data_IF_372277205525
#
_entry.id   IF_372277205525
#
_cell.length_a   1.000
_cell.length_b   1.000
_cell.length_c   1.000
_cell.angle_alpha   90.00
_cell.angle_beta   90.00
_cell.angle_gamma   90.00
#
_symmetry.space_group_name_H-M   'P 1'
#
loop_
_entity.id
_entity.type
_entity.pdbx_description
1 polymer ?
#
# COMPACT_ATOMS: atom_id res chain seq x y z
N UNK A 1 -2.87 -7.41 0.63
CA UNK A 1 -2.56 -8.82 1.09
C UNK A 1 -1.22 -8.57 2.53
N UNK A 2 -1.44 -9.74 3.42
CA UNK A 2 -1.25 -9.59 4.72
C UNK A 2 -0.20 -10.65 4.82
N UNK A 3 1.08 -10.35 5.68
CA UNK A 3 2.32 -11.39 5.85
C UNK A 3 1.80 -11.79 6.99
N UNK A 4 1.93 -12.88 7.92
CA UNK A 4 1.68 -13.05 9.10
C UNK A 4 2.72 -12.92 9.88
N UNK A 5 4.42 -12.47 9.94
CA UNK A 5 5.04 -12.45 10.34
C UNK A 5 6.20 -11.53 9.86
N UNK A 6 5.91 -9.73 10.16
CA UNK A 6 6.91 -9.58 10.61
C UNK A 6 6.87 -8.26 11.74
N UNK A 7 6.96 -9.31 12.79
CA UNK A 7 6.77 -8.51 14.23
C UNK A 7 9.24 -8.70 14.16
N UNK A 8 9.29 -7.52 14.41
CA UNK A 8 10.44 -7.38 14.60
C UNK A 8 10.20 -7.46 16.47
N UNK A 9 10.94 -8.50 16.84
CA UNK A 9 11.04 -8.85 18.29
C UNK A 9 12.17 -8.07 19.09
N UNK A 10 12.19 -6.76 19.08
CA UNK A 10 13.22 -5.79 19.74
C UNK A 10 12.50 -4.42 19.56
N UNK A 11 12.78 -3.49 20.98
CA UNK A 11 12.82 -2.43 20.79
C UNK A 11 14.09 -1.69 19.14
N UNK A 12 13.17 -0.57 18.77
CA UNK A 12 13.70 -0.25 17.53
C UNK A 12 13.91 1.09 17.60
N UNK A 13 15.15 1.10 17.89
CA UNK A 13 15.73 2.75 17.92
C UNK A 13 15.94 3.41 16.57
N UNK A 14 15.92 2.67 15.24
CA UNK A 14 16.47 2.66 13.77
C UNK A 14 15.47 2.72 12.97
N UNK A 15 14.88 3.64 11.92
CA UNK A 15 14.11 3.29 11.10
C UNK A 15 14.45 2.24 9.82
N UNK A 16 13.57 1.02 10.06
CA UNK A 16 14.15 -0.26 9.51
C UNK A 16 13.81 -0.57 8.50
N UNK A 17 14.25 -0.01 6.57
CA UNK A 17 14.17 0.14 5.43
C UNK A 17 13.55 -1.60 4.74
N UNK A 18 12.50 -1.72 4.34
CA UNK A 18 12.02 -2.74 3.99
C UNK A 18 13.20 -3.29 2.30
N UNK A 19 14.61 -3.74 2.61
CA UNK A 19 15.59 -4.09 1.96
C UNK A 19 14.80 -5.59 1.11
N UNK A 20 15.57 -6.09 0.15
CA UNK A 20 14.99 -7.12 -0.47
C UNK A 20 15.94 -8.44 0.26
N UNK A 21 15.26 -9.17 0.18
CA UNK A 21 16.24 -10.43 1.21
C UNK A 21 16.98 -11.30 0.26
N UNK A 22 18.25 -11.77 0.85
CA UNK A 22 19.34 -12.59 0.01
C UNK A 22 18.76 -13.31 -0.80
N UNK A 23 18.85 -13.92 -1.75
CA UNK A 23 17.70 -14.83 -2.58
C UNK A 23 16.85 -14.86 -2.95
N UNK A 24 16.96 -13.50 -3.32
CA UNK A 24 15.66 -12.92 -4.95
C UNK A 24 16.35 -12.01 -5.53
N UNK A 25 17.75 -12.11 -5.49
CA UNK A 25 18.74 -11.11 -6.20
C UNK A 25 19.95 -12.62 -7.52
N UNK A 26 19.12 -12.41 -8.50
CA UNK A 26 19.98 -13.30 -9.69
C UNK A 26 21.77 -12.81 -9.53
N UNK A 27 22.89 -13.28 -10.19
CA UNK A 27 24.19 -13.02 -10.46
C UNK A 27 23.04 -12.32 -11.55
N UNK A 28 23.27 -11.21 -11.89
CA UNK A 28 23.19 -9.63 -12.93
C UNK A 28 21.55 -8.71 -12.74
N UNK A 29 21.02 -8.97 -11.49
CA UNK A 29 19.70 -9.17 -11.77
C UNK A 29 19.89 -8.33 -9.92
N UNK A 30 19.77 -7.42 -9.86
CA UNK A 30 20.12 -6.19 -8.51
C UNK A 30 18.70 -6.27 -7.56
N UNK A 31 17.44 -6.53 -8.57
CA UNK A 31 15.97 -6.19 -8.05
C UNK A 31 15.66 -7.23 -8.16
N UNK A 32 14.29 -7.72 -7.50
CA UNK A 32 13.43 -8.77 -7.67
C UNK A 32 12.72 -8.39 -9.10
N UNK A 33 13.24 -9.86 -9.89
CA UNK A 33 13.02 -9.64 -11.35
C UNK A 33 12.12 -9.18 -12.07
N UNK A 34 12.72 -8.13 -12.44
CA UNK A 34 12.56 -6.94 -13.21
C UNK A 34 11.16 -5.66 -12.53
N UNK A 35 11.76 -5.40 -11.40
CA UNK A 35 10.72 -4.45 -10.37
C UNK A 35 12.16 -3.34 -10.06
N UNK A 36 12.04 -1.99 -10.33
CA UNK A 36 12.66 -1.23 -10.19
C UNK A 36 12.21 -0.20 -8.58
N UNK A 37 12.65 0.28 -7.58
CA UNK A 37 12.47 0.64 -6.20
C UNK A 37 11.74 2.16 -7.17
N UNK A 38 10.92 2.80 -6.85
CA UNK A 38 10.58 4.35 -6.89
C UNK A 38 11.35 5.30 -5.86
N UNK A 39 12.05 6.19 -6.91
CA UNK A 39 12.76 7.29 -6.30
C UNK A 39 12.09 8.48 -5.27
N UNK A 40 10.90 8.65 -5.28
CA UNK A 40 10.00 9.01 -4.54
C UNK A 40 9.27 8.42 -3.30
N UNK A 41 9.36 7.16 -3.37
CA UNK A 41 9.09 6.43 -2.18
C UNK A 41 9.35 4.80 -2.46
N UNK A 42 10.24 4.79 -1.05
CA UNK A 42 11.51 3.96 -0.61
C UNK A 42 10.08 2.71 -0.75
N UNK A 43 8.85 2.54 -0.14
CA UNK A 43 7.78 1.53 -0.32
C UNK A 43 7.29 0.94 -1.57
N UNK A 44 7.56 1.91 -2.46
CA UNK A 44 6.80 1.74 -3.75
C UNK A 44 7.98 1.01 -5.18
N UNK A 45 7.62 -0.18 -5.40
CA UNK A 45 8.13 -0.83 -6.68
C UNK A 45 7.65 -1.17 -8.11
N UNK A 46 8.36 -1.13 -8.93
CA UNK A 46 7.89 -0.68 -10.58
C UNK A 46 8.42 -1.82 -11.30
N UNK A 47 7.20 -2.61 -11.72
CA UNK A 47 7.88 -3.01 -13.05
C UNK A 47 7.16 -2.99 -14.15
N UNK A 48 7.83 -2.32 -15.40
CA UNK A 48 7.33 -1.72 -16.63
C UNK A 48 7.32 -2.95 -17.43
N UNK A 49 6.48 -3.57 -17.68
CA UNK A 49 6.14 -4.40 -19.05
C UNK A 49 6.35 -4.23 -20.36
N UNK A 50 6.92 -5.25 -21.29
CA UNK A 50 6.75 -4.69 -22.67
C UNK A 50 5.29 -4.06 -23.85
N UNK A 51 4.69 -4.48 -22.74
CA UNK A 51 2.97 -3.75 -23.40
C UNK A 51 3.08 -2.16 -23.10
N UNK A 52 4.11 -1.62 -22.91
CA UNK A 52 4.35 -0.46 -21.60
C UNK A 52 3.09 -0.29 -20.80
N UNK A 53 2.32 -1.50 -20.16
CA UNK A 53 1.80 -1.47 -18.91
C UNK A 53 2.88 -1.55 -17.63
N UNK A 54 2.27 -1.45 -16.41
CA UNK A 54 3.10 -1.38 -15.12
C UNK A 54 2.12 -2.14 -14.17
N UNK A 55 3.11 -3.00 -13.39
CA UNK A 55 2.69 -3.49 -12.02
C UNK A 55 3.34 -2.75 -11.34
N UNK A 56 2.56 -2.27 -10.14
CA UNK A 56 2.57 -1.61 -8.91
C UNK A 56 2.99 -2.54 -7.93
N UNK A 57 3.83 -2.30 -7.03
CA UNK A 57 3.87 -2.99 -5.85
C UNK A 57 4.21 -2.26 -4.40
N UNK A 58 3.20 -2.13 -3.68
CA UNK A 58 3.62 -0.98 -2.43
C UNK A 58 3.51 -1.99 -1.28
N UNK A 59 4.79 -1.66 -0.14
CA UNK A 59 5.11 -2.80 0.58
C UNK A 59 5.12 -1.46 2.07
N UNK A 60 4.27 -2.00 3.05
CA UNK A 60 4.93 -1.03 4.43
C UNK A 60 4.45 -2.17 5.63
N UNK A 61 5.01 -2.63 6.17
CA UNK A 61 5.39 -3.42 7.23
C UNK A 61 4.43 -4.82 6.11
N UNK A 62 3.35 -5.11 7.00
CA UNK A 62 2.77 -6.35 6.78
C UNK A 62 1.65 -6.25 5.73
N UNK A 63 1.60 -5.31 5.27
CA UNK A 63 0.46 -4.95 4.17
C UNK A 63 1.08 -4.73 3.39
N UNK A 64 1.13 -5.41 2.03
CA UNK A 64 0.99 -5.16 0.71
C UNK A 64 -0.31 -5.00 0.17
N UNK A 65 0.33 -3.89 -1.12
CA UNK A 65 -0.66 -3.44 -2.05
C UNK A 65 -0.56 -3.58 -3.02
N UNK A 66 -0.76 -4.49 -4.47
CA UNK A 66 -1.04 -4.72 -5.76
C UNK A 66 -1.51 -3.65 -6.75
N UNK A 67 -1.29 -2.69 -7.56
CA UNK A 67 -1.78 -2.55 -8.57
C UNK A 67 -1.37 -2.47 -9.84
N UNK A 68 -2.49 -3.42 -10.89
CA UNK A 68 -1.80 -3.22 -12.31
C UNK A 68 -3.12 -2.95 -13.36
N UNK A 69 -2.79 -3.08 -14.65
CA UNK A 69 -3.73 -2.78 -15.56
C UNK A 69 -4.07 -4.09 -15.99
N UNK A 70 -3.47 -5.11 -15.50
CA UNK A 70 -4.59 -6.45 -16.00
C UNK A 70 -4.42 -7.53 -14.91
N UNK A 71 -5.73 -8.29 -14.29
CA UNK A 71 -5.82 -9.29 -13.20
C UNK A 71 -5.00 -10.30 -13.48
N UNK A 72 -4.63 -10.45 -14.56
CA UNK A 72 -3.81 -11.72 -14.85
C UNK A 72 -2.26 -11.75 -14.14
N UNK A 73 -2.01 -10.37 -14.16
CA UNK A 73 -0.19 -10.15 -13.46
C UNK A 73 -0.57 -9.37 -12.04
N UNK A 74 -1.59 -9.28 -11.92
CA UNK A 74 -2.08 -9.30 -10.10
C UNK A 74 -1.71 -10.83 -9.89
N UNK A 75 -2.50 -11.21 -9.99
CA UNK A 75 -2.93 -13.09 -9.93
C UNK A 75 -1.35 -14.02 -9.97
N UNK A 76 -0.72 -13.49 -10.68
CA UNK A 76 0.68 -13.85 -10.70
C UNK A 76 1.42 -13.69 -10.10
N UNK A 77 1.64 -12.56 -9.69
CA UNK A 77 2.65 -11.82 -8.62
C UNK A 77 1.98 -12.28 -7.64
N UNK A 78 0.96 -12.28 -7.23
CA UNK A 78 0.44 -12.99 -5.94
C UNK A 78 1.14 -14.15 -5.41
N UNK A 79 0.52 -15.40 -6.67
CA UNK A 79 1.20 -16.52 -6.72
C UNK A 79 2.79 -16.36 -6.17
N UNK A 80 3.58 -15.79 -6.90
CA UNK A 80 4.91 -15.81 -6.77
C UNK A 80 5.22 -15.46 -5.17
N UNK A 81 4.42 -14.52 -4.84
CA UNK A 81 4.71 -14.05 -3.48
C UNK A 81 4.13 -14.77 -2.35
N UNK A 82 3.58 -15.51 -2.54
CA UNK A 82 2.91 -16.80 -1.43
C UNK A 82 3.56 -18.04 -1.78
N UNK A 83 4.04 -18.18 -2.79
CA UNK A 83 5.22 -19.17 -2.55
C UNK A 83 6.09 -19.44 -1.81
N UNK A 84 7.07 -17.95 -1.56
CA UNK A 84 7.91 -17.61 -1.03
C UNK A 84 7.60 -17.02 0.49
N UNK A 85 6.60 -16.45 1.30
CA UNK A 85 5.73 -15.66 1.99
C UNK A 85 4.62 -16.38 2.64
N UNK A 86 4.58 -16.74 3.70
CA UNK A 86 3.11 -17.21 4.47
C UNK A 86 2.30 -15.73 4.51
N UNK A 87 1.36 -16.04 3.76
CA UNK A 87 0.50 -14.11 3.15
C UNK A 87 -0.91 -14.88 3.40
N UNK A 88 -2.10 -13.71 3.69
CA UNK A 88 -2.91 -13.82 3.46
C UNK A 88 -3.47 -12.92 2.41
N UNK A 89 -4.15 -12.96 1.64
CA UNK A 89 -4.98 -12.90 0.55
C UNK A 89 -6.22 -12.08 1.18
N UNK A 90 -6.40 -11.10 1.03
CA UNK A 90 -7.90 -9.91 1.34
C UNK A 90 -8.05 -9.53 0.40
N UNK A 91 -7.86 -10.20 -0.78
CA UNK A 91 -9.01 -9.75 -2.18
C UNK A 91 -8.86 -8.66 -2.53
N UNK A 92 -9.39 -7.91 -3.20
CA UNK A 92 -9.97 -6.57 -3.54
C UNK A 92 -9.26 -5.56 -2.73
N UNK A 93 -8.58 -5.20 -2.65
CA UNK A 93 -8.14 -3.65 -1.83
C UNK A 93 -9.13 -2.74 -0.89
N UNK A 94 -9.80 -3.32 -0.34
CA UNK A 94 -10.83 -1.84 0.44
C UNK A 94 -10.25 -1.26 1.53
N UNK A 95 -9.35 -1.23 2.04
CA UNK A 95 -8.62 -0.67 3.47
C UNK A 95 -6.91 -0.96 3.15
N UNK A 96 -6.14 0.18 3.59
CA UNK A 96 -4.28 -0.17 3.48
C UNK A 96 -4.45 1.03 4.79
N UNK A 97 -2.85 0.82 5.53
CA UNK A 97 -3.29 1.78 6.58
C UNK A 97 -3.91 2.65 6.92
N UNK A 98 -4.71 1.66 7.78
CA UNK A 98 -6.48 2.52 8.12
C UNK A 98 -7.44 3.35 7.45
N UNK A 99 -6.68 3.50 5.94
CA UNK A 99 -7.39 3.99 5.00
C UNK A 99 -8.69 3.27 3.98
N UNK A 100 -10.09 3.64 4.24
CA UNK A 100 -10.79 2.72 3.47
C UNK A 100 -10.31 3.32 2.16
N UNK A 101 -10.75 2.21 1.23
CA UNK A 101 -10.39 2.51 -0.70
C UNK A 101 -11.88 2.20 -0.82
N UNK A 102 -12.37 3.05 -1.61
CA UNK A 102 -13.70 2.59 -2.57
C UNK A 102 -13.41 2.61 -4.03
N UNK A 103 -13.68 1.91 -4.82
CA UNK A 103 -13.33 2.18 -6.30
C UNK A 103 -14.56 1.50 -6.89
N UNK A 104 -15.08 2.32 -7.90
CA UNK A 104 -15.88 2.32 -8.88
C UNK A 104 -15.59 2.44 -10.36
N UNK A 105 -15.17 1.32 -11.15
CA UNK A 105 -14.98 0.96 -12.49
C UNK A 105 -15.51 1.77 -13.37
N UNK A 106 -17.00 1.00 -13.01
CA UNK A 106 -17.98 1.78 -14.40
C UNK A 106 -17.25 3.51 -14.78
N UNK A 107 -17.41 4.43 -12.94
CA UNK A 107 -17.34 5.46 -13.42
C UNK A 107 -16.12 5.68 -13.40
N UNK A 108 -14.97 5.17 -13.19
CA UNK A 108 -13.19 5.28 -13.11
C UNK A 108 -13.37 6.26 -11.98
N UNK A 109 -14.01 5.93 -10.99
CA UNK A 109 -13.49 7.02 -9.90
C UNK A 109 -13.19 5.84 -8.23
N UNK A 110 -12.35 6.72 -8.01
CA UNK A 110 -11.37 6.02 -6.60
C UNK A 110 -11.54 6.93 -5.44
N UNK A 111 -11.76 6.60 -4.36
CA UNK A 111 -12.06 7.44 -3.10
C UNK A 111 -11.39 6.50 -2.21
N UNK A 112 -10.64 7.77 -1.42
CA UNK A 112 -10.13 7.28 -0.13
C UNK A 112 -10.75 7.61 0.98
N UNK A 113 -10.66 7.12 2.16
CA UNK A 113 -11.92 7.20 3.26
C UNK A 113 -10.88 7.11 4.90
N UNK A 114 -10.35 8.13 5.72
CA UNK A 114 -10.33 7.76 6.95
C UNK A 114 -11.70 7.99 7.96
N UNK A 115 -12.41 7.49 7.59
CA UNK A 115 -13.62 8.15 8.22
C UNK A 115 -14.08 7.06 9.32
N UNK A 116 -13.78 6.04 9.26
CA UNK A 116 -13.83 5.29 10.41
C UNK A 116 -12.52 5.36 11.16
N UNK A 117 -11.24 5.39 11.17
CA UNK A 117 -10.09 6.09 12.19
C UNK A 117 -10.76 7.51 13.23
N UNK A 118 -11.20 8.30 11.93
CA UNK A 118 -11.89 9.85 12.85
C UNK A 118 -13.26 9.40 14.04
N UNK A 119 -14.19 8.20 13.49
CA UNK A 119 -15.53 7.49 13.99
C UNK A 119 -15.04 7.05 15.42
N UNK A 120 -14.00 6.50 15.44
CA UNK A 120 -13.53 5.37 16.81
C UNK A 120 -12.39 6.92 17.47
N UNK A 121 -11.51 7.88 16.86
CA UNK A 121 -11.39 9.59 17.65
C UNK A 121 -12.31 9.55 18.52
N UNK A 122 -13.23 10.07 17.68
CA UNK A 122 -14.30 10.99 18.26
C UNK A 122 -15.19 9.50 20.14
N UNK A 123 -15.33 8.72 19.33
CA UNK A 123 -15.63 7.86 20.55
C UNK A 123 -14.93 8.04 21.89
N UNK A 124 -13.45 7.53 21.63
CA UNK A 124 -12.40 7.26 22.89
C UNK A 124 -12.14 8.69 23.39
N UNK A 125 -12.89 9.84 22.81
CA UNK A 125 -12.81 11.30 23.95
C UNK A 125 -14.26 11.82 23.81
N UNK A 126 -15.21 11.27 23.63
CA UNK A 126 -16.61 10.66 23.68
C UNK A 126 -16.97 12.29 23.05
N UNK A 127 -16.33 12.51 22.01
CA UNK A 127 -16.53 13.87 20.77
C UNK A 127 -17.91 13.73 20.20
N UNK A 128 -18.49 12.59 20.25
CA UNK A 128 -19.89 12.46 19.35
C UNK A 128 -20.73 13.85 18.94
N UNK A 129 -20.75 13.96 19.87
CA UNK A 129 -21.69 15.56 19.87
C UNK A 129 -21.14 17.03 19.99
N UNK A 130 -19.63 16.58 19.86
CA UNK A 130 -19.03 18.36 20.04
C UNK A 130 -19.69 19.29 18.83
N UNK A 131 -19.39 20.19 18.76
CA UNK A 131 -19.70 21.22 17.73
C UNK A 131 -18.68 20.97 16.55
N UNK A 132 -19.23 20.36 15.55
CA UNK A 132 -17.79 20.48 14.46
C UNK A 132 -17.44 22.25 14.43
N UNK A 133 -16.56 22.49 14.03
CA UNK A 133 -15.88 23.44 13.60
C UNK A 133 -15.10 23.17 12.48
N UNK A 134 -15.39 24.38 11.75
CA UNK A 134 -14.55 24.48 9.99
C UNK A 134 -12.82 24.56 10.51
N UNK A 135 -12.48 23.56 10.35
CA UNK A 135 -10.81 23.84 10.41
C UNK A 135 -10.65 23.59 8.85
N UNK A 136 -10.21 25.01 8.43
CA UNK A 136 -9.77 25.17 6.75
C UNK A 136 -8.90 24.37 6.86
N UNK A 137 -8.88 23.63 5.78
CA UNK A 137 -7.62 23.04 4.92
C UNK A 137 -6.07 24.15 4.91
N UNK A 138 -4.97 23.74 5.68
CA UNK A 138 -4.06 25.09 5.91
C UNK A 138 -3.86 25.36 4.13
N UNK A 139 -3.99 26.95 4.11
CA UNK A 139 -3.82 27.26 2.34
C UNK A 139 -2.99 27.09 1.57
N UNK A 140 -1.67 26.69 2.17
CA UNK A 140 -0.59 25.75 1.17
C UNK A 140 -1.33 24.05 1.26
N UNK A 141 -2.26 23.30 1.06
CA UNK A 141 -2.47 22.68 0.51
C UNK A 141 -3.34 22.80 -0.55
N UNK A 142 -2.78 22.81 -1.74
CA UNK A 142 -3.62 22.75 -2.96
C UNK A 142 -3.61 21.56 -3.55
N UNK A 143 -5.59 20.92 -3.66
CA UNK A 143 -5.75 19.69 -4.28
C UNK A 143 -5.77 20.20 -5.45
N UNK A 144 -4.85 19.76 -6.63
CA UNK A 144 -5.22 19.58 -8.33
C UNK A 144 -5.80 19.04 -8.23
N UNK A 145 -6.93 18.85 -8.86
CA UNK A 145 -7.51 17.72 -9.97
C UNK A 145 -6.26 17.68 -11.38
N UNK A 146 -5.47 16.86 -11.14
CA UNK A 146 -4.78 16.28 -12.45
C UNK A 146 -5.58 15.51 -12.77
#
# INVERSE_FOLDING_TARGET
MDVKTTFLHGDLEEQIYMEQPDGFTQPGHDHLIGYKRCKCDCCVYVKSLDDGSSIFLLLYIDDMLIAAKNMYDVLALKALLSQEFDMKDLDVATKILGMEIHRDRGSRKLWLSQRGYVEKVLDRFEMRKAKPVSTQLANHFKLSIE
#
